data_IF_250120774716
#
_entry.id   IF_250120774716
#
_cell.length_a   1.000
_cell.length_b   1.000
_cell.length_c   1.000
_cell.angle_alpha   90.00
_cell.angle_beta   90.00
_cell.angle_gamma   90.00
#
_symmetry.space_group_name_H-M   'P 1'
#
loop_
_entity.id
_entity.type
_entity.pdbx_description
1 polymer ?
#
# COMPACT_ATOMS: atom_id res chain seq x y z
N UNK A 1 -4.34 36.10 14.16
CA UNK A 1 -3.42 35.64 13.43
C UNK A 1 -3.93 33.98 13.53
N UNK A 2 -4.33 33.55 12.47
CA UNK A 2 -4.25 31.73 12.65
C UNK A 2 -3.10 31.05 12.78
N UNK A 3 -2.70 30.83 14.14
CA UNK A 3 -1.27 29.91 14.47
C UNK A 3 -1.40 28.41 13.22
N UNK A 4 -0.63 27.91 12.54
CA UNK A 4 -0.79 27.42 11.75
C UNK A 4 -0.45 25.45 12.58
N UNK A 5 -0.78 24.69 12.95
CA UNK A 5 -0.28 23.56 13.94
C UNK A 5 0.11 22.45 12.54
N UNK A 6 1.17 21.77 12.75
CA UNK A 6 1.40 21.08 11.97
C UNK A 6 0.50 19.36 12.43
N UNK A 7 0.52 18.57 11.63
CA UNK A 7 0.43 16.91 12.06
C UNK A 7 0.21 16.43 13.28
N UNK A 8 1.77 16.53 13.53
CA UNK A 8 2.71 16.02 14.84
C UNK A 8 2.19 17.01 16.16
N UNK A 9 2.47 17.85 15.75
CA UNK A 9 1.89 18.80 16.89
C UNK A 9 0.26 18.65 17.32
N UNK A 10 -0.53 18.49 16.46
CA UNK A 10 -2.16 18.24 16.51
C UNK A 10 -2.05 16.70 17.06
N UNK A 11 -1.09 15.75 16.65
CA UNK A 11 -1.37 14.72 17.57
C UNK A 11 -0.91 14.39 18.63
N UNK A 12 0.34 15.05 19.16
CA UNK A 12 0.74 15.16 20.25
C UNK A 12 0.05 15.69 21.63
N UNK A 13 -1.03 16.94 21.04
CA UNK A 13 -1.92 17.55 21.68
C UNK A 13 -3.10 16.95 22.09
N UNK A 14 -3.36 15.76 20.99
CA UNK A 14 -4.71 15.31 21.17
C UNK A 14 -4.34 13.90 22.31
N UNK A 15 -3.31 13.24 21.84
CA UNK A 15 -2.84 12.25 22.92
C UNK A 15 -2.35 12.90 24.68
N UNK A 16 -1.85 14.25 24.38
CA UNK A 16 -2.52 14.85 26.28
C UNK A 16 -3.39 15.07 26.80
N UNK A 17 -4.64 16.01 25.71
CA UNK A 17 -5.60 16.07 25.84
C UNK A 17 -6.64 14.55 26.59
N UNK A 18 -6.08 13.71 25.75
CA UNK A 18 -7.07 12.13 26.44
C UNK A 18 -6.73 11.78 27.65
N UNK A 19 -5.64 11.86 27.95
CA UNK A 19 -4.93 11.78 29.60
C UNK A 19 -5.34 12.58 30.52
N UNK A 20 -5.52 13.59 30.16
CA UNK A 20 -6.34 14.79 30.83
C UNK A 20 -7.32 14.63 31.76
N UNK A 21 -7.32 14.38 32.88
CA UNK A 21 -8.50 14.55 34.48
C UNK A 21 -9.84 15.26 33.79
N UNK A 22 -10.90 14.73 34.49
CA UNK A 22 -11.99 15.57 34.41
C UNK A 22 -12.09 17.01 35.12
N UNK A 23 -12.52 17.44 34.52
CA UNK A 23 -12.91 19.39 34.65
C UNK A 23 -11.56 19.74 34.23
N UNK A 24 -10.03 19.22 33.82
CA UNK A 24 -8.87 20.69 33.56
C UNK A 24 -8.93 20.68 32.18
N UNK A 25 -9.73 19.70 31.20
CA UNK A 25 -9.75 20.10 29.73
C UNK A 25 -9.91 21.28 29.46
N UNK A 26 -10.86 21.66 29.45
CA UNK A 26 -11.11 23.43 29.48
C UNK A 26 -10.02 24.58 29.40
N UNK A 27 -9.23 24.37 30.79
CA UNK A 27 -8.26 25.32 30.99
C UNK A 27 -7.05 24.84 30.21
N UNK A 28 -6.95 23.87 30.12
CA UNK A 28 -5.81 23.36 28.97
C UNK A 28 -5.29 23.81 27.94
N UNK A 29 -7.02 23.62 27.42
CA UNK A 29 -7.05 24.28 25.95
C UNK A 29 -7.03 25.45 25.83
N UNK A 30 -7.60 26.16 27.10
CA UNK A 30 -7.21 28.22 26.79
C UNK A 30 -6.07 28.41 26.83
N UNK A 31 -5.04 27.72 27.91
CA UNK A 31 -3.12 27.99 27.54
C UNK A 31 -2.78 27.77 26.68
N UNK A 32 -3.53 26.55 25.57
CA UNK A 32 -2.45 26.82 24.18
C UNK A 32 -3.41 26.87 23.38
N UNK A 33 -4.35 28.20 23.35
CA UNK A 33 -4.49 28.90 22.33
C UNK A 33 -6.04 28.13 21.60
N UNK A 34 -6.13 26.94 21.60
CA UNK A 34 -6.71 25.50 20.77
C UNK A 34 -8.28 25.82 21.53
N UNK A 35 -8.89 25.88 20.66
CA UNK A 35 -11.04 25.85 20.64
C UNK A 35 -11.35 24.41 20.77
N UNK A 36 -12.03 24.11 21.67
CA UNK A 36 -13.28 22.71 21.58
C UNK A 36 -13.13 22.60 20.69
N UNK A 37 -13.57 23.04 19.76
CA UNK A 37 -14.03 23.04 18.89
C UNK A 37 -13.00 21.95 17.64
N UNK A 38 -11.81 22.89 17.33
CA UNK A 38 -10.50 22.44 17.03
C UNK A 38 -9.72 20.85 17.94
N UNK A 39 -10.03 20.90 19.06
CA UNK A 39 -9.55 19.60 19.77
C UNK A 39 -10.41 18.50 19.47
N UNK A 40 -11.85 18.88 18.76
CA UNK A 40 -12.92 17.96 18.87
C UNK A 40 -12.50 17.29 17.06
N UNK A 41 -12.37 18.18 16.78
CA UNK A 41 -11.81 18.03 15.01
C UNK A 41 -10.58 17.38 15.05
N UNK A 42 -9.66 17.80 15.64
CA UNK A 42 -8.17 16.89 15.73
C UNK A 42 -8.58 15.42 16.28
N UNK A 43 -8.67 15.28 17.16
CA UNK A 43 -9.07 14.02 17.88
C UNK A 43 -9.98 13.24 17.23
N UNK A 44 -10.98 13.27 15.94
CA UNK A 44 -11.34 12.40 15.17
C UNK A 44 -10.57 12.30 14.13
N UNK A 45 -9.67 13.39 13.58
CA UNK A 45 -8.94 12.86 12.52
C UNK A 45 -7.59 11.67 13.43
N UNK A 46 -6.85 11.99 14.64
CA UNK A 46 -6.15 11.66 14.81
C UNK A 46 -7.19 9.92 15.26
N UNK A 47 -7.84 9.52 16.11
CA UNK A 47 -8.74 7.98 16.20
C UNK A 47 -8.81 7.43 14.51
N UNK A 48 -8.95 8.70 13.40
CA UNK A 48 -9.10 7.51 11.57
C UNK A 48 -7.96 7.26 11.28
N UNK A 49 -6.65 7.65 12.05
CA UNK A 49 -5.25 6.99 11.66
C UNK A 49 -4.75 8.65 10.71
N UNK A 50 -5.80 9.24 10.25
CA UNK A 50 -5.38 10.60 9.00
C UNK A 50 -4.50 11.68 9.68
N UNK A 51 -4.14 11.43 10.91
CA UNK A 51 -3.10 12.71 10.98
C UNK A 51 -1.31 11.85 10.69
N UNK A 52 -1.24 10.64 10.50
CA UNK A 52 0.11 9.78 10.51
C UNK A 52 0.05 9.59 9.01
N UNK A 53 -0.69 9.93 8.03
CA UNK A 53 -0.77 10.11 6.78
C UNK A 53 -0.60 11.16 6.18
N UNK A 54 -1.04 12.60 6.71
CA UNK A 54 -1.09 14.00 6.27
C UNK A 54 -2.23 14.07 4.98
N UNK A 55 -3.21 13.16 4.85
CA UNK A 55 -4.06 13.68 3.73
C UNK A 55 -5.00 14.35 4.47
N UNK A 56 -5.13 15.36 3.71
CA UNK A 56 -6.49 16.04 3.92
C UNK A 56 -7.71 15.86 2.86
N UNK A 57 -8.47 15.15 3.84
CA UNK A 57 -9.74 14.60 2.82
C UNK A 57 -10.59 16.14 2.22
N UNK A 58 -10.06 15.81 0.88
CA UNK A 58 -10.80 16.84 0.25
C UNK A 58 -12.58 16.88 -0.33
N UNK A 59 -13.40 16.35 0.90
CA UNK A 59 -14.68 16.68 1.06
C UNK A 59 -14.90 16.96 2.50
N UNK A 60 -15.62 17.93 2.82
CA UNK A 60 -16.11 18.20 4.29
C UNK A 60 -17.49 17.79 4.05
N UNK A 61 -18.02 16.65 3.94
CA UNK A 61 -19.36 16.37 4.34
C UNK A 61 -18.72 15.16 5.28
N UNK A 62 -19.20 15.10 6.08
CA UNK A 62 -19.16 15.07 7.77
C UNK A 62 -19.06 13.14 7.53
N UNK A 63 -17.89 12.72 7.74
CA UNK A 63 -17.55 11.19 7.34
C UNK A 63 -18.17 10.78 9.09
N UNK A 64 -19.13 9.82 8.98
CA UNK A 64 -19.45 9.22 10.04
C UNK A 64 -18.55 7.79 10.20
N UNK A 65 -18.77 7.36 11.68
CA UNK A 65 -18.23 6.09 11.90
C UNK A 65 -18.13 4.96 10.80
N UNK A 66 -19.29 4.92 9.99
CA UNK A 66 -19.92 3.63 9.14
C UNK A 66 -19.10 4.03 7.94
N UNK A 67 -18.90 5.34 7.56
CA UNK A 67 -18.03 5.58 6.48
C UNK A 67 -16.41 5.35 6.79
N UNK A 68 -15.98 5.52 7.38
CA UNK A 68 -14.61 5.06 7.70
C UNK A 68 -14.45 3.52 8.07
N UNK A 69 -15.35 2.71 8.96
CA UNK A 69 -15.49 1.81 8.36
C UNK A 69 -15.47 1.06 7.24
N UNK A 70 -15.93 1.39 5.91
CA UNK A 70 -16.54 1.15 4.87
C UNK A 70 -14.67 1.05 3.91
N UNK A 71 -14.34 2.74 4.60
CA UNK A 71 -13.06 2.91 3.74
C UNK A 71 -12.07 1.94 4.29
N UNK A 72 -11.76 1.68 5.17
CA UNK A 72 -11.35 0.45 5.94
C UNK A 72 -11.36 -0.66 5.24
N UNK A 73 -12.79 -1.05 5.01
CA UNK A 73 -12.99 -2.45 4.36
C UNK A 73 -11.91 -2.21 2.72
N UNK A 74 -12.31 -1.18 2.17
CA UNK A 74 -12.29 -1.27 0.48
C UNK A 74 -10.41 -0.86 1.05
N UNK A 75 -9.68 -0.50 2.19
CA UNK A 75 -8.32 -0.41 1.91
C UNK A 75 -7.82 -1.83 2.42
N UNK A 76 -8.46 -2.66 2.89
CA UNK A 76 -8.03 -4.36 3.23
C UNK A 76 -8.79 -4.72 1.69
N UNK A 77 -9.60 -4.67 1.41
CA UNK A 77 -9.58 -5.26 -0.13
C UNK A 77 -9.03 -4.93 -1.39
N UNK A 78 -8.58 -3.93 -1.16
CA UNK A 78 -7.80 -3.40 -2.50
C UNK A 78 -5.79 -4.20 -2.08
N UNK A 79 -5.40 -3.99 -0.71
CA UNK A 79 -4.49 -4.82 -0.49
C UNK A 79 -4.60 -6.32 -0.21
N UNK A 80 -5.39 -6.82 -0.17
CA UNK A 80 -5.82 -8.60 -0.83
C UNK A 80 -5.99 -8.34 -2.42
N UNK A 81 -6.42 -7.72 -2.95
CA UNK A 81 -5.89 -7.47 -4.71
C UNK A 81 -4.29 -7.44 -5.27
N UNK A 82 -3.85 -6.21 -4.47
CA UNK A 82 -2.39 -6.23 -4.70
C UNK A 82 -1.94 -7.35 -4.29
N UNK A 83 -1.95 -7.74 -3.30
CA UNK A 83 -1.19 -9.00 -2.71
C UNK A 83 -1.76 -9.95 -3.87
N UNK A 84 -2.68 -10.54 -4.35
CA UNK A 84 -2.99 -11.92 -5.03
C UNK A 84 -2.23 -11.21 -6.63
N UNK A 85 -2.27 -10.56 -7.21
CA UNK A 85 -1.34 -9.75 -8.23
C UNK A 85 -0.63 -10.12 -8.38
N UNK A 86 0.14 -9.65 -7.33
CA UNK A 86 1.73 -9.87 -7.22
C UNK A 86 2.26 -11.14 -7.15
N UNK A 87 1.01 -12.14 -6.14
CA UNK A 87 1.37 -13.85 -6.53
C UNK A 87 1.53 -14.29 -8.41
N UNK A 88 0.04 -13.58 -8.60
CA UNK A 88 0.04 -14.03 -9.98
C UNK A 88 1.19 -13.82 -11.20
N UNK A 89 1.77 -12.72 -10.95
CA UNK A 89 2.86 -12.08 -11.53
C UNK A 89 4.17 -13.39 -11.43
N UNK A 90 3.81 -13.60 -10.09
CA UNK A 90 5.60 -14.42 -10.23
C UNK A 90 5.18 -15.86 -10.75
N UNK A 91 3.93 -16.28 -10.37
CA UNK A 91 3.66 -17.76 -11.24
C UNK A 91 3.69 -17.79 -12.64
N UNK A 92 2.97 -16.78 -13.30
CA UNK A 92 3.24 -16.36 -14.80
C UNK A 92 4.76 -15.81 -15.31
N UNK A 93 5.95 -15.66 -14.52
CA UNK A 93 7.37 -15.06 -14.63
C UNK A 93 7.69 -16.67 -14.39
N UNK A 94 7.51 -17.57 -13.71
CA UNK A 94 8.04 -18.65 -13.09
C UNK A 94 7.61 -19.57 -14.81
N UNK A 95 6.47 -19.69 -15.02
CA UNK A 95 5.84 -20.18 -16.37
C UNK A 95 6.70 -20.01 -17.31
N UNK A 96 6.88 -18.26 -17.86
CA UNK A 96 7.50 -18.59 -18.83
C UNK A 96 9.05 -18.81 -18.29
N UNK A 97 10.04 -18.76 -17.96
CA UNK A 97 10.98 -19.53 -17.36
C UNK A 97 11.28 -20.84 -18.04
N UNK A 98 9.94 -21.06 -17.09
CA UNK A 98 10.06 -22.86 -17.41
C UNK A 98 9.88 -22.99 -19.44
N UNK A 99 9.04 -22.54 -20.16
CA UNK A 99 8.91 -22.87 -21.27
C UNK A 99 10.29 -22.06 -21.88
N UNK A 100 11.18 -21.07 -21.75
CA UNK A 100 12.36 -20.66 -22.23
C UNK A 100 13.30 -21.79 -22.13
N UNK A 101 13.34 -22.23 -20.97
CA UNK A 101 14.15 -23.65 -20.60
C UNK A 101 14.18 -24.72 -21.49
N UNK A 102 12.51 -25.05 -21.85
CA UNK A 102 12.14 -26.01 -22.89
C UNK A 102 12.69 -25.95 -24.22
N UNK A 103 12.33 -24.66 -24.71
CA UNK A 103 12.55 -24.45 -25.78
C UNK A 103 14.17 -23.89 -26.15
N UNK A 104 14.67 -23.52 -25.15
CA UNK A 104 16.22 -23.16 -25.03
C UNK A 104 16.84 -25.27 -25.46
N UNK A 105 16.11 -25.72 -24.64
CA UNK A 105 16.53 -27.33 -25.01
C UNK A 105 16.53 -28.08 -26.33
N UNK A 106 15.07 -27.79 -26.82
CA UNK A 106 14.62 -28.28 -27.41
C UNK A 106 15.56 -27.73 -29.15
N UNK A 107 16.15 -26.15 -29.05
CA UNK A 107 16.70 -25.74 -29.82
C UNK A 107 18.27 -26.42 -29.82
N UNK A 108 18.72 -26.78 -28.53
CA UNK A 108 20.24 -27.77 -28.59
C UNK A 108 19.83 -28.81 -29.12
N UNK A 109 18.82 -29.46 -28.82
CA UNK A 109 18.31 -31.25 -28.99
C UNK A 109 18.40 -30.96 -30.98
N UNK A 110 17.41 -29.95 -31.82
CA UNK A 110 17.75 -29.20 -32.98
C UNK A 110 18.62 -29.45 -33.54
N UNK A 111 19.67 -28.92 -33.25
CA UNK A 111 20.97 -28.88 -33.22
C UNK A 111 22.16 -29.79 -32.95
N UNK A 112 22.13 -30.43 -32.39
CA UNK A 112 22.26 -31.62 -32.60
C UNK A 112 22.52 -32.74 -33.04
N UNK A 113 21.14 -32.81 -33.93
CA UNK A 113 20.38 -33.61 -34.99
C UNK A 113 20.89 -33.27 -36.06
N UNK A 114 20.91 -32.26 -36.76
CA UNK A 114 21.36 -31.11 -37.22
C UNK A 114 22.80 -31.65 -37.84
N UNK A 115 23.55 -31.43 -37.12
CA UNK A 115 25.53 -31.71 -36.84
C UNK A 115 25.32 -33.41 -37.03
N UNK A 116 24.82 -33.88 -36.67
CA UNK A 116 24.57 -35.34 -36.55
C UNK A 116 24.63 -35.72 -38.55
N UNK A 117 23.15 -35.25 -39.39
CA UNK A 117 23.03 -35.53 -40.06
C UNK A 117 23.84 -35.12 -40.87
N UNK A 118 24.31 -33.92 -40.75
CA UNK A 118 25.06 -33.12 -41.91
C UNK A 118 26.76 -34.13 -41.58
N UNK A 119 26.79 -34.53 -40.18
CA UNK A 119 27.99 -35.75 -40.62
C UNK A 119 28.11 -36.99 -40.97
N UNK A 120 26.83 -37.24 -41.49
CA UNK A 120 26.76 -38.55 -41.73
C UNK A 120 26.20 -38.84 -43.64
N UNK A 121 26.31 -37.26 -43.71
CA UNK A 121 26.23 -36.96 -45.36
C UNK A 121 27.90 -36.92 -45.90
N UNK A 122 28.73 -38.01 -45.93
CA UNK A 122 29.85 -38.34 -47.03
C UNK A 122 29.32 -39.42 -47.60
N UNK A 123 29.44 -40.02 -48.38
CA UNK A 123 29.98 -41.46 -49.14
C UNK A 123 28.41 -41.99 -49.90
N UNK A 124 27.49 -41.58 -50.67
CA UNK A 124 27.06 -41.80 -51.67
C UNK A 124 26.90 -41.60 -52.64
N UNK A 125 28.05 -40.98 -53.54
CA UNK A 125 28.30 -41.01 -54.96
C UNK A 125 29.50 -41.54 -55.47
N UNK A 126 29.70 -43.09 -56.15
CA UNK A 126 30.06 -43.75 -56.85
C UNK A 126 29.96 -42.93 -58.42
#
# INVERSE_FOLDING_TARGET
MRRNWSSVEKASMVAEYLVLPHGTKLAWLAERGVTASMMSEWRRAYLFGDLDRALVPRDTSTMNVSDAARVRQLELALQAEHTARLAEGEQLQAELERMRQVNDALGKAIGLLHDRAVRQEPEAES
#
